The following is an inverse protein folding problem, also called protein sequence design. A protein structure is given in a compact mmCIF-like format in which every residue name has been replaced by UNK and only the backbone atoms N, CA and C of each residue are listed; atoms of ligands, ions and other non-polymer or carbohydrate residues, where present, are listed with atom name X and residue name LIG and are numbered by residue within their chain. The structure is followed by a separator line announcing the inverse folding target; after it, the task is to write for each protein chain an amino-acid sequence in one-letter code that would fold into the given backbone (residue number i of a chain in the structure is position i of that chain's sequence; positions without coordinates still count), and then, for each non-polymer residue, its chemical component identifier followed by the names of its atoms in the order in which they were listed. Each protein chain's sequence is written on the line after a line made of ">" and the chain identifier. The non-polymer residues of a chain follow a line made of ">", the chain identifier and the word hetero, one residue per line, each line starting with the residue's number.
data_IF_483349215855
#
_entry.id   IF_483349215855
#
_cell.length_a   1.000
_cell.length_b   1.000
_cell.length_c   1.000
_cell.angle_alpha   90.00
_cell.angle_beta   90.00
_cell.angle_gamma   90.00
#
_symmetry.space_group_name_H-M   'P 1'
#
loop_
_entity.id
_entity.type
_entity.pdbx_description
1 polymer ?
#
# COMPACT_ATOMS: atom_id res chain seq x y z
N UNK A 1 59.77 -37.35 -31.62
CA UNK A 1 59.31 -38.61 -30.14
C UNK A 1 60.32 -37.60 -29.15
N UNK A 2 59.74 -37.61 -27.66
CA UNK A 2 58.23 -37.71 -26.79
C UNK A 2 58.90 -37.60 -25.31
N UNK A 3 57.84 -37.17 -24.78
CA UNK A 3 57.89 -36.87 -23.36
C UNK A 3 59.13 -36.11 -22.79
N UNK A 4 58.38 -34.93 -21.57
CA UNK A 4 57.78 -34.73 -20.27
C UNK A 4 58.32 -35.57 -19.58
N UNK A 5 58.55 -35.66 -18.27
CA UNK A 5 57.72 -34.09 -17.04
C UNK A 5 59.02 -34.30 -16.23
N UNK A 6 59.16 -32.97 -15.56
CA UNK A 6 58.32 -32.01 -15.27
C UNK A 6 59.67 -31.09 -14.11
N UNK A 7 58.94 -29.99 -13.95
CA UNK A 7 59.60 -29.01 -12.18
C UNK A 7 58.32 -28.06 -12.04
N UNK A 8 58.84 -27.68 -11.04
CA UNK A 8 57.68 -26.67 -10.03
C UNK A 8 57.87 -25.65 -9.99
N UNK A 9 56.11 -24.77 -10.26
CA UNK A 9 56.35 -23.60 -9.68
C UNK A 9 54.87 -23.14 -9.54
N UNK A 10 54.81 -22.53 -8.49
CA UNK A 10 53.27 -22.03 -7.91
C UNK A 10 53.70 -20.05 -8.12
N UNK A 11 52.44 -19.88 -8.93
CA UNK A 11 52.12 -18.70 -9.14
C UNK A 11 50.99 -18.21 -9.13
N UNK A 12 50.20 -17.37 -7.78
CA UNK A 12 49.63 -16.66 -7.34
C UNK A 12 48.65 -16.53 -8.03
N UNK A 13 47.06 -17.02 -7.24
CA UNK A 13 45.55 -16.40 -7.98
C UNK A 13 45.69 -14.59 -7.57
N UNK A 14 45.35 -13.96 -8.63
CA UNK A 14 45.41 -12.36 -8.18
C UNK A 14 43.87 -12.31 -8.47
N UNK A 15 43.10 -12.44 -7.20
CA UNK A 15 41.99 -11.88 -7.22
C UNK A 15 41.45 -10.84 -7.05
N UNK A 16 41.45 -9.81 -8.52
CA UNK A 16 40.52 -8.78 -9.08
C UNK A 16 39.22 -8.72 -8.50
N UNK A 17 39.30 -8.20 -6.91
CA UNK A 17 38.19 -7.31 -6.52
C UNK A 17 37.96 -6.01 -6.61
N UNK A 18 36.87 -6.38 -8.28
CA UNK A 18 36.18 -5.28 -8.44
C UNK A 18 35.36 -4.71 -7.39
N UNK A 19 36.00 -3.53 -6.81
CA UNK A 19 34.79 -2.99 -5.98
C UNK A 19 33.78 -2.09 -6.59
N UNK A 20 33.01 -3.30 -6.77
CA UNK A 20 31.06 -3.18 -6.65
C UNK A 20 30.91 -2.11 -5.56
N UNK A 21 30.51 -0.64 -5.84
CA UNK A 21 29.70 -0.11 -4.91
C UNK A 21 28.42 -0.53 -4.95
N UNK A 22 27.89 -1.51 -3.88
CA UNK A 22 26.95 -1.52 -3.40
C UNK A 22 26.34 -0.85 -2.60
N UNK A 23 25.59 0.26 -3.51
CA UNK A 23 24.26 0.82 -3.14
C UNK A 23 23.09 -0.12 -2.33
N UNK A 24 23.15 0.45 -0.58
CA UNK A 24 22.52 -0.10 0.20
C UNK A 24 21.52 -0.80 -0.20
N UNK A 25 21.12 -1.94 -0.72
CA UNK A 25 19.96 -3.35 -1.17
C UNK A 25 19.42 -3.31 -0.21
N UNK A 26 17.99 -2.29 0.23
CA UNK A 26 17.39 -2.30 1.20
C UNK A 26 16.32 -3.51 1.01
N UNK A 27 17.17 -4.97 0.97
CA UNK A 27 16.18 -5.98 1.04
C UNK A 27 15.43 -6.05 2.33
N UNK A 28 14.28 -5.79 1.85
CA UNK A 28 13.26 -6.38 3.54
C UNK A 28 13.70 -7.69 4.46
N UNK A 29 14.08 -7.42 5.62
CA UNK A 29 14.96 -9.03 6.33
C UNK A 29 13.52 -9.80 6.55
N UNK A 30 13.41 -10.83 6.59
CA UNK A 30 11.84 -11.63 7.42
C UNK A 30 11.35 -10.94 8.53
N UNK A 31 12.14 -10.87 9.03
CA UNK A 31 11.25 -9.74 10.67
C UNK A 31 10.52 -8.66 9.90
N UNK A 32 11.05 -7.80 9.29
CA UNK A 32 10.80 -6.54 8.54
C UNK A 32 8.85 -7.02 7.64
N UNK A 33 9.36 -8.63 6.75
CA UNK A 33 8.47 -9.05 5.99
C UNK A 33 7.26 -9.33 7.08
N UNK A 34 7.71 -10.28 7.56
CA UNK A 34 7.07 -10.98 8.73
C UNK A 34 6.02 -9.58 9.49
N UNK A 35 6.49 -8.29 10.14
CA UNK A 35 5.66 -7.09 10.50
C UNK A 35 4.64 -7.01 9.11
N UNK A 36 5.50 -6.49 8.64
CA UNK A 36 4.63 -6.27 7.34
C UNK A 36 3.13 -6.56 6.97
N UNK A 37 3.54 -8.29 6.85
CA UNK A 37 2.02 -9.46 6.31
C UNK A 37 0.99 -9.52 8.11
N UNK A 38 2.07 -8.83 8.98
CA UNK A 38 0.64 -8.77 10.24
C UNK A 38 -0.02 -7.47 10.27
N UNK A 39 0.63 -5.86 9.37
CA UNK A 39 -0.26 -5.12 9.01
C UNK A 39 -0.70 -5.24 8.15
N UNK A 40 -1.45 -6.04 7.34
CA UNK A 40 -2.27 -6.40 6.02
C UNK A 40 -3.71 -6.15 6.95
N UNK A 41 -3.60 -6.79 8.00
CA UNK A 41 -5.04 -7.53 8.68
C UNK A 41 -5.54 -6.05 9.07
N UNK A 42 -4.68 -4.85 9.32
CA UNK A 42 -5.47 -3.30 9.69
C UNK A 42 -5.44 -2.66 8.47
N UNK A 43 -4.73 -2.87 7.00
CA UNK A 43 -5.53 -2.55 5.79
C UNK A 43 -6.83 -3.05 5.32
N UNK A 44 -6.67 -4.24 5.63
CA UNK A 44 -7.85 -5.00 5.46
C UNK A 44 -9.39 -4.84 6.04
N UNK A 45 -9.09 -4.31 7.14
CA UNK A 45 -10.08 -3.72 8.07
C UNK A 45 -10.41 -2.51 7.80
N UNK A 46 -9.12 -1.83 7.22
CA UNK A 46 -9.83 -0.54 6.94
C UNK A 46 -9.92 -0.31 5.28
N UNK A 47 -10.12 -1.87 4.42
CA UNK A 47 -11.10 -1.56 3.22
C UNK A 47 -12.60 -1.86 4.08
N UNK A 48 -12.84 -3.01 4.39
CA UNK A 48 -13.47 -3.20 4.75
C UNK A 48 -14.81 -2.43 5.13
N UNK A 49 -14.08 -1.73 6.54
CA UNK A 49 -15.02 -0.74 7.01
C UNK A 49 -15.43 1.22 6.02
N UNK A 50 -14.29 1.05 5.13
CA UNK A 50 -14.67 1.63 3.74
C UNK A 50 -15.73 1.36 2.65
N UNK A 51 -15.89 0.26 3.16
CA UNK A 51 -17.15 -0.84 2.29
C UNK A 51 -18.59 -0.70 2.78
N UNK A 52 -18.47 -1.13 4.35
CA UNK A 52 -19.98 -0.91 4.56
C UNK A 52 -20.71 0.17 4.36
N UNK A 53 -20.04 1.12 4.44
CA UNK A 53 -21.40 2.26 4.17
C UNK A 53 -22.11 1.56 2.27
N UNK A 54 -21.58 1.31 1.40
CA UNK A 54 -22.12 0.59 0.13
C UNK A 54 -23.11 -0.15 0.67
N UNK A 55 -22.96 -1.16 1.89
CA UNK A 55 -24.24 -1.89 1.87
C UNK A 55 -25.31 -1.41 2.11
N UNK A 56 -25.30 -0.29 2.67
CA UNK A 56 -26.80 0.56 2.62
C UNK A 56 -27.03 1.19 1.57
N UNK A 57 -26.51 0.97 0.13
CA UNK A 57 -27.08 1.28 -0.56
C UNK A 57 -28.73 0.58 -0.97
N UNK A 58 -28.74 -0.65 -0.72
CA UNK A 58 -29.36 -2.04 -1.19
C UNK A 58 -30.44 -2.25 0.49
N UNK A 59 -31.49 -2.02 0.11
CA UNK A 59 -32.46 -2.58 1.56
C UNK A 59 -32.08 -3.60 1.41
N UNK A 60 -31.64 -4.70 0.80
CA UNK A 60 -31.56 -5.82 1.42
C UNK A 60 -30.47 -6.49 1.63
N UNK A 61 -29.29 -5.42 1.93
CA UNK A 61 -27.97 -5.50 2.79
C UNK A 61 -27.42 -4.61 3.55
N UNK A 62 -28.38 -3.21 3.84
CA UNK A 62 -28.66 -1.92 5.01
C UNK A 62 -28.34 -3.03 6.13
N UNK A 63 -27.62 -2.17 6.82
CA UNK A 63 -27.73 -2.52 8.37
C UNK A 63 -28.83 -2.42 9.38
N UNK A 64 -28.89 -3.35 10.13
CA UNK A 64 -30.15 -3.46 10.98
C UNK A 64 -29.75 -2.56 11.90
N UNK A 65 -31.42 -2.25 13.00
CA UNK A 65 -30.78 -0.96 14.03
C UNK A 65 -29.99 -2.11 15.03
N UNK A 66 -30.26 -3.46 15.09
CA UNK A 66 -29.27 -3.94 16.12
C UNK A 66 -27.92 -4.16 15.87
N UNK A 67 -28.00 -4.18 14.47
CA UNK A 67 -25.98 -4.71 13.97
C UNK A 67 -25.35 -3.03 14.29
N UNK A 68 -25.92 -2.22 13.92
CA UNK A 68 -25.76 -0.56 14.12
C UNK A 68 -25.24 -0.58 15.75
N UNK A 69 -25.99 -0.89 16.23
CA UNK A 69 -25.36 -0.87 17.81
C UNK A 69 -24.44 -1.92 18.12
N UNK A 70 -24.49 -2.57 17.73
CA UNK A 70 -23.12 -3.18 17.83
C UNK A 70 -21.94 -3.01 17.05
N UNK A 71 -21.89 -2.43 15.89
CA UNK A 71 -21.04 -1.73 15.39
C UNK A 71 -20.45 -0.39 15.60
N UNK A 72 -21.29 0.79 15.69
CA UNK A 72 -20.86 1.70 16.76
C UNK A 72 -19.76 1.80 17.34
N UNK A 73 -19.77 1.19 18.96
CA UNK A 73 -18.81 0.93 19.59
C UNK A 73 -17.21 0.74 19.25
N UNK A 74 -16.86 -0.67 18.07
CA UNK A 74 -15.96 -0.82 17.03
C UNK A 74 -15.38 0.66 16.85
N UNK A 75 -16.15 1.39 15.42
CA UNK A 75 -15.78 1.86 14.91
C UNK A 75 -15.52 3.85 15.61
N UNK A 76 -16.35 3.44 17.14
CA UNK A 76 -16.01 4.53 17.70
C UNK A 76 -14.27 4.76 18.51
N UNK A 77 -14.36 3.30 18.85
CA UNK A 77 -12.91 2.95 19.42
C UNK A 77 -11.78 2.91 18.33
N UNK A 78 -11.97 2.54 16.70
CA UNK A 78 -10.73 2.95 16.22
C UNK A 78 -10.48 4.69 15.33
N UNK A 79 -11.74 5.15 15.68
CA UNK A 79 -11.59 6.36 15.40
C UNK A 79 -10.51 7.14 16.45
N UNK A 80 -11.10 7.14 17.58
CA UNK A 80 -10.39 7.00 19.22
C UNK A 80 -8.83 6.61 19.04
N UNK A 81 -8.64 5.43 18.75
CA UNK A 81 -7.22 4.74 18.86
C UNK A 81 -6.10 5.43 18.78
N UNK A 82 -4.75 5.57 19.11
CA UNK A 82 -3.74 6.16 18.44
C UNK A 82 -3.18 5.36 17.86
N UNK A 83 -3.33 3.93 17.46
CA UNK A 83 -2.43 3.24 16.80
C UNK A 83 -3.49 1.75 16.92
N UNK A 84 -3.84 0.94 15.39
CA UNK A 84 -4.41 -0.28 15.44
C UNK A 84 -3.61 -1.17 14.91
N UNK A 85 -3.24 -2.27 16.05
CA UNK A 85 -2.11 -3.22 16.32
C UNK A 85 -3.17 -4.36 15.35
N UNK A 86 -2.55 -5.32 14.81
CA UNK A 86 -2.87 -6.75 14.25
C UNK A 86 -3.70 -7.51 14.54
N UNK A 87 -3.77 -7.45 16.62
CA UNK A 87 -4.36 -8.81 17.36
C UNK A 87 -5.76 -7.87 17.19
N UNK A 88 -5.95 -6.40 17.76
CA UNK A 88 -7.28 -5.68 17.68
C UNK A 88 -7.66 -6.06 16.41
N UNK A 89 -7.22 -5.72 15.21
CA UNK A 89 -7.83 -5.41 13.73
C UNK A 89 -8.43 -7.09 13.47
N UNK A 90 -7.80 -7.85 13.78
CA UNK A 90 -8.13 -9.40 13.67
C UNK A 90 -9.18 -8.98 14.56
N UNK A 91 -9.13 -8.94 15.76
CA UNK A 91 -10.37 -8.99 16.66
C UNK A 91 -11.72 -8.14 16.34
N UNK A 92 -11.32 -7.20 15.85
CA UNK A 92 -12.82 -6.56 15.20
C UNK A 92 -12.98 -6.96 13.58
N UNK A 93 -12.68 -7.77 12.75
CA UNK A 93 -12.46 -8.59 11.54
C UNK A 93 -13.51 -9.60 12.49
N UNK A 94 -13.44 -10.61 12.95
CA UNK A 94 -14.18 -11.62 14.01
C UNK A 94 -15.47 -11.29 14.32
N UNK A 95 -15.49 -9.38 14.82
CA UNK A 95 -16.67 -9.29 15.73
C UNK A 95 -17.14 -8.74 14.06
N UNK A 96 -17.27 -8.02 13.44
CA UNK A 96 -17.91 -7.61 12.53
C UNK A 96 -18.41 -8.66 11.35
N UNK A 97 -17.53 -9.56 11.16
CA UNK A 97 -18.05 -10.40 10.34
C UNK A 97 -18.70 -11.89 10.83
N UNK A 98 -18.21 -12.77 11.74
CA UNK A 98 -18.52 -13.65 12.28
C UNK A 98 -20.04 -13.34 13.28
N UNK A 99 -20.14 -12.18 13.85
CA UNK A 99 -21.45 -11.57 14.72
C UNK A 99 -22.16 -10.02 14.46
N UNK A 100 -21.87 -9.65 13.21
CA UNK A 100 -22.49 -8.81 13.16
C UNK A 100 -22.88 -8.13 11.92
N UNK A 101 -22.14 -8.75 10.30
CA UNK A 101 -22.83 -9.05 9.51
C UNK A 101 -23.26 -10.61 9.35
N UNK A 102 -24.65 -10.61 8.38
CA UNK A 102 -25.20 -11.79 8.06
C UNK A 102 -24.31 -12.34 6.66
N UNK A 103 -24.20 -13.40 6.45
CA UNK A 103 -24.01 -14.28 5.12
C UNK A 103 -24.05 -13.30 3.88
N UNK A 104 -25.55 -13.18 3.49
CA UNK A 104 -25.33 -12.17 2.94
C UNK A 104 -25.05 -10.64 2.77
N UNK A 105 -24.76 -10.15 3.62
CA UNK A 105 -23.70 -8.89 3.75
C UNK A 105 -22.46 -9.03 3.90
N UNK A 106 -21.79 -10.24 3.90
CA UNK A 106 -20.90 -11.08 3.37
C UNK A 106 -20.29 -11.30 2.24
N UNK A 107 -21.16 -12.00 1.82
CA UNK A 107 -21.22 -12.19 0.07
C UNK A 107 -21.18 -10.62 -0.66
N UNK A 108 -22.16 -9.93 -0.22
CA UNK A 108 -22.47 -8.16 -0.64
C UNK A 108 -20.71 -7.61 -0.63
N UNK A 109 -20.20 -7.62 0.88
CA UNK A 109 -19.08 -7.00 0.88
C UNK A 109 -17.60 -7.58 -0.13
N UNK A 110 -17.65 -9.13 0.08
CA UNK A 110 -16.91 -9.96 -0.86
C UNK A 110 -16.79 -9.62 -2.42
N UNK A 111 -18.01 -9.17 -2.64
CA UNK A 111 -18.61 -8.36 -4.24
C UNK A 111 -18.00 -7.24 -4.06
N UNK A 112 -18.13 -6.15 -3.36
CA UNK A 112 -17.71 -4.77 -3.22
C UNK A 112 -16.20 -4.96 -3.06
N UNK A 113 -15.39 -5.44 -2.39
CA UNK A 113 -14.36 -6.24 -2.58
C UNK A 113 -13.10 -6.00 -3.99
N UNK A 114 -13.80 -7.44 -4.46
CA UNK A 114 -13.70 -7.66 -5.81
C UNK A 114 -13.32 -6.57 -6.57
N UNK A 115 -14.40 -6.04 -6.44
CA UNK A 115 -14.61 -4.43 -7.86
C UNK A 115 -14.01 -3.84 -7.41
N UNK A 116 -13.39 -3.28 -6.57
CA UNK A 116 -12.74 -2.18 -5.93
C UNK A 116 -11.27 -2.54 -5.76
N UNK A 117 -10.76 -3.97 -6.50
CA UNK A 117 -9.23 -4.48 -6.51
C UNK A 117 -9.66 -4.38 -7.54
N UNK A 118 -10.58 -4.67 -8.79
CA UNK A 118 -10.19 -4.96 -10.32
C UNK A 118 -10.10 -3.00 -10.41
N UNK A 119 -11.03 -2.51 -9.96
CA UNK A 119 -10.90 -1.20 -10.93
C UNK A 119 -9.42 -0.27 -9.69
N UNK A 120 -8.73 -0.90 -9.17
CA UNK A 120 -7.56 -0.79 -8.54
C UNK A 120 -6.28 -1.19 -9.58
N UNK A 121 -5.95 -2.21 -9.86
CA UNK A 121 -5.50 -3.12 -10.84
C UNK A 121 -5.73 -2.19 -12.83
N UNK A 122 -6.84 -1.86 -12.85
CA UNK A 122 -7.52 -1.29 -14.15
C UNK A 122 -6.58 0.24 -14.15
N UNK A 123 -6.69 1.29 -12.77
CA UNK A 123 -6.08 2.00 -12.40
C UNK A 123 -4.55 1.81 -12.75
N UNK A 124 -3.66 0.89 -12.74
CA UNK A 124 -2.48 0.68 -12.56
C UNK A 124 -2.16 0.07 -13.83
N UNK A 125 -3.14 -0.38 -14.72
CA UNK A 125 -2.56 -0.77 -15.83
C UNK A 125 -2.30 0.69 -16.74
N UNK A 126 -3.62 1.64 -16.55
CA UNK A 126 -4.02 3.01 -17.07
C UNK A 126 -2.90 3.65 -17.07
N UNK A 127 -2.35 3.22 -15.63
CA UNK A 127 -1.10 4.25 -15.19
C UNK A 127 0.28 3.88 -15.79
N UNK A 128 0.68 2.53 -16.04
CA UNK A 128 1.70 1.81 -16.69
C UNK A 128 1.50 2.14 -18.32
N UNK A 129 0.49 2.13 -19.26
CA UNK A 129 0.06 2.11 -19.97
C UNK A 129 0.18 3.66 -21.05
N UNK A 130 0.32 4.67 -19.77
CA UNK A 130 0.03 5.82 -20.02
C UNK A 130 1.43 6.27 -19.27
N UNK A 131 2.23 5.59 -18.72
CA UNK A 131 3.67 6.07 -18.57
C UNK A 131 4.89 6.48 -19.41
N UNK A 132 4.32 5.72 -21.00
CA UNK A 132 5.36 6.14 -21.81
C UNK A 132 5.56 7.38 -22.69
N UNK A 133 4.90 8.43 -22.18
CA UNK A 133 5.34 9.81 -23.30
C UNK A 133 4.93 10.78 -22.79
N UNK A 134 5.22 11.14 -21.10
CA UNK A 134 5.30 12.08 -20.73
C UNK A 134 6.75 12.35 -19.24
N UNK A 135 8.07 12.00 -20.03
CA UNK A 135 9.19 11.70 -18.92
C UNK A 135 10.25 12.10 -19.06
N UNK A 136 10.50 12.94 -20.15
CA UNK A 136 11.72 13.64 -20.14
C UNK A 136 13.31 12.84 -20.53
N UNK A 137 12.81 11.73 -21.90
CA UNK A 137 13.58 11.36 -22.28
C UNK A 137 13.41 11.45 -24.02
N UNK A 138 13.88 12.95 -23.73
CA UNK A 138 14.75 13.39 -25.13
C UNK A 138 15.56 12.35 -26.18
N UNK A 139 14.89 12.02 -27.31
CA UNK A 139 15.65 11.07 -28.31
C UNK A 139 16.58 11.29 -28.64
N UNK A 140 17.77 10.11 -28.15
CA UNK A 140 18.67 9.81 -28.54
C UNK A 140 18.74 8.95 -29.66
N UNK A 141 18.67 9.65 -30.83
CA UNK A 141 19.28 9.27 -31.91
C UNK A 141 20.60 9.14 -32.22
N UNK A 142 21.28 7.54 -31.88
CA UNK A 142 22.26 7.37 -31.97
C UNK A 142 23.53 7.97 -33.35
N UNK A 143 24.24 8.92 -32.88
CA UNK A 143 25.05 9.37 -33.93
C UNK A 143 24.97 10.49 -34.20
N UNK A 144 24.16 11.44 -33.46
CA UNK A 144 24.65 12.85 -33.74
C UNK A 144 25.06 13.36 -32.38
N UNK A 145 25.72 14.23 -32.66
CA UNK A 145 26.35 14.95 -31.47
C UNK A 145 25.71 16.80 -31.35
N UNK A 146 25.14 17.57 -30.36
CA UNK A 146 24.61 18.74 -30.39
C UNK A 146 22.86 19.00 -30.73
N UNK A 147 22.28 18.37 -29.44
CA UNK A 147 20.81 18.62 -29.54
C UNK A 147 20.75 20.16 -29.55
N UNK A 148 20.24 21.05 -30.09
CA UNK A 148 19.64 22.65 -30.55
C UNK A 148 18.38 22.60 -29.85
N UNK A 149 18.23 23.39 -28.41
CA UNK A 149 17.12 23.25 -27.32
C UNK A 149 17.56 24.01 -25.80
N UNK A 150 18.34 25.64 -26.06
CA UNK A 150 18.02 26.32 -25.14
C UNK A 150 16.75 27.09 -24.31
N UNK A 151 16.19 26.97 -23.32
CA UNK A 151 16.10 28.41 -22.72
C UNK A 151 14.52 28.68 -22.51
N UNK A 152 13.97 27.80 -21.74
CA UNK A 152 12.74 28.04 -20.58
C UNK A 152 13.31 27.54 -19.90
N UNK A 153 13.45 28.88 -18.73
CA UNK A 153 13.47 28.76 -17.27
C UNK A 153 12.02 28.89 -16.26
N UNK A 154 11.38 27.39 -16.65
CA UNK A 154 9.99 27.47 -15.42
C UNK A 154 10.44 27.12 -15.19
N UNK A 155 10.63 27.71 -13.04
CA UNK A 155 10.94 27.56 -12.60
C UNK A 155 9.69 26.22 -11.74
N UNK A 156 9.83 25.47 -11.49
CA UNK A 156 8.64 24.44 -10.70
C UNK A 156 9.08 23.53 -9.50
N UNK A 157 8.87 23.87 -8.46
CA UNK A 157 9.13 22.87 -7.66
C UNK A 157 9.05 20.97 -7.91
N UNK A 158 10.26 20.16 -7.24
CA UNK A 158 10.20 19.23 -7.96
C UNK A 158 9.03 18.22 -7.43
N UNK A 159 8.64 17.07 -8.02
CA UNK A 159 8.63 15.62 -8.02
C UNK A 159 7.39 15.45 -6.84
N UNK A 160 6.26 15.67 -6.30
CA UNK A 160 5.03 15.50 -5.95
C UNK A 160 4.04 14.10 -6.97
N UNK A 161 4.80 13.73 -7.66
CA UNK A 161 3.67 12.29 -8.51
C UNK A 161 4.05 10.97 -8.35
N UNK A 162 4.19 10.41 -6.46
CA UNK A 162 4.62 8.83 -6.75
C UNK A 162 3.56 8.60 -5.17
N UNK A 163 2.21 9.00 -4.56
CA UNK A 163 1.80 8.93 -3.32
C UNK A 163 0.14 8.63 -3.41
N UNK A 164 0.26 7.34 -4.62
CA UNK A 164 -0.80 6.91 -5.24
C UNK A 164 -1.65 5.73 -4.29
N UNK A 165 -1.09 5.09 -3.21
CA UNK A 165 -1.99 4.39 -2.41
C UNK A 165 -1.64 4.48 -0.62
N UNK A 166 -2.24 3.95 0.36
CA UNK A 166 -1.90 3.66 1.77
C UNK A 166 -1.52 5.10 2.02
N UNK A 167 -1.31 6.15 2.62
CA UNK A 167 -0.27 7.03 3.08
C UNK A 167 -0.65 8.24 3.94
N UNK A 168 -1.92 7.85 4.77
CA UNK A 168 -1.77 8.93 5.81
C UNK A 168 -1.08 8.51 6.72
N UNK A 169 -0.89 10.09 7.57
CA UNK A 169 0.11 10.45 9.06
C UNK A 169 1.69 9.66 8.75
N UNK A 170 2.40 9.08 7.51
CA UNK A 170 3.69 8.92 7.68
C UNK A 170 4.28 10.04 5.73
N UNK A 171 3.59 11.00 5.92
CA UNK A 171 3.75 11.64 4.97
C UNK A 171 4.96 12.68 5.05
N UNK A 172 5.49 12.80 5.99
CA UNK A 172 6.95 13.64 6.72
C UNK A 172 7.78 13.09 7.73
N UNK A 173 8.68 12.42 6.89
CA UNK A 173 10.48 12.56 7.10
C UNK A 173 10.48 11.41 8.02
N UNK A 174 9.96 10.91 9.18
CA UNK A 174 10.15 10.21 10.29
C UNK A 174 9.85 8.36 9.97
N UNK A 175 10.35 8.14 10.47
CA UNK A 175 10.63 6.78 10.35
C UNK A 175 9.31 6.43 10.76
N UNK A 176 8.12 4.54 9.87
CA UNK A 176 7.09 4.06 10.11
C UNK A 176 7.15 3.60 11.75
N UNK A 177 6.28 4.38 12.14
CA UNK A 177 5.98 4.06 14.00
C UNK A 177 4.90 3.01 13.79
N UNK A 178 4.84 1.51 13.69
CA UNK A 178 3.87 0.48 13.53
C UNK A 178 2.64 0.62 15.07
N UNK A 179 3.37 1.42 16.29
CA UNK A 179 2.43 1.51 17.14
C UNK A 179 1.55 2.71 17.19
N UNK A 180 1.69 3.65 16.18
CA UNK A 180 0.74 4.88 15.91
C UNK A 180 0.25 5.08 14.59
N UNK A 181 0.13 3.80 14.24
CA UNK A 181 -0.27 3.55 12.28
C UNK A 181 -1.77 3.21 13.34
N UNK A 182 -2.84 4.52 12.46
CA UNK A 182 -4.33 4.59 12.97
C UNK A 182 -4.63 5.25 11.20
N UNK A 183 -5.18 4.15 10.27
CA UNK A 183 -5.70 4.53 8.78
C UNK A 183 -6.85 5.64 8.92
N UNK A 184 -8.03 5.31 10.06
CA UNK A 184 -8.90 5.95 11.00
C UNK A 184 -8.99 7.34 11.62
N UNK A 185 -7.44 7.61 11.42
CA UNK A 185 -7.33 8.82 12.57
C UNK A 185 -7.34 10.43 11.50
N UNK A 186 -7.31 10.04 10.71
CA UNK A 186 -7.14 11.63 9.78
C UNK A 186 -7.37 11.21 8.17
N UNK A 187 -7.37 12.36 7.48
CA UNK A 187 -7.71 12.59 6.02
C UNK A 187 -9.31 11.31 5.79
N UNK A 188 -9.45 11.31 4.32
CA UNK A 188 -10.64 10.71 3.88
C UNK A 188 -11.23 9.40 4.76
N UNK A 189 -10.54 8.38 5.23
CA UNK A 189 -10.89 7.31 5.44
C UNK A 189 -11.39 7.75 7.16
N UNK A 190 -10.62 8.70 7.89
CA UNK A 190 -11.21 9.17 9.03
C UNK A 190 -12.49 10.36 8.89
N UNK A 191 -12.82 10.79 7.64
CA UNK A 191 -14.40 11.35 7.30
C UNK A 191 -14.93 10.86 7.21
N UNK A 192 -14.82 9.67 5.73
CA UNK A 192 -15.74 8.81 5.80
C UNK A 192 -16.10 7.83 7.03
N UNK A 193 -15.25 7.36 7.51
CA UNK A 193 -15.62 6.92 9.16
C UNK A 193 -16.67 7.51 10.19
N UNK A 194 -16.67 8.99 9.98
CA UNK A 194 -16.88 9.54 10.98
C UNK A 194 -18.48 10.35 10.39
N UNK A 195 -18.51 9.73 8.84
CA UNK A 195 -19.72 10.00 8.28
C UNK A 195 -20.75 8.87 8.35
N UNK A 196 -19.94 7.46 8.52
CA UNK A 196 -20.65 6.21 8.25
C UNK A 196 -21.31 6.36 9.91
N UNK A 197 -20.65 6.62 11.10
CA UNK A 197 -20.69 6.60 12.59
C UNK A 197 -22.16 7.38 12.25
N UNK A 198 -22.10 8.39 11.68
CA UNK A 198 -23.56 9.33 11.56
C UNK A 198 -24.47 9.35 10.63
N UNK A 199 -24.45 7.83 10.06
CA UNK A 199 -25.47 6.99 9.37
C UNK A 199 -25.77 6.03 10.93
N UNK A 200 -24.96 5.57 11.08
CA UNK A 200 -25.16 4.11 12.39
C UNK A 200 -26.08 5.07 13.45
N UNK A 201 -25.85 6.04 13.86
CA UNK A 201 -26.40 6.60 14.74
C UNK A 201 -27.94 7.26 14.75
N UNK A 202 -28.00 7.29 13.45
CA UNK A 202 -29.74 7.86 12.86
C UNK A 202 -30.59 6.12 13.22
N UNK A 203 -30.19 4.74 13.12
CA UNK A 203 -30.56 3.74 12.91
C UNK A 203 -31.65 3.63 14.26
#
# INVERSE_FOLDING_TARGET
>A
MKNILLLTSVLTLAAFASAQQTTPNRQMTPEMRARMAQFQTVNDLAQDIRLLPELEKNKATAMSKAQAKQLLPILTALQKATGVQPNDAKKYLTQIEDKILTDKQLTALDSLVLKAEKEREAQRAQRQAGGGTQGGAGVRIPGVPGGLGGGFAGQRPGGQAARGAAGGQNAQGGPFDPTKFNPFKQGRAADALKAYIAVLQKK
#
